data_IF_760804635655
#
_entry.id   IF_760804635655
#
_cell.length_a   1.000
_cell.length_b   1.000
_cell.length_c   1.000
_cell.angle_alpha   90.00
_cell.angle_beta   90.00
_cell.angle_gamma   90.00
#
_symmetry.space_group_name_H-M   'P 1'
#
loop_
_entity.id
_entity.type
_entity.pdbx_description
1 polymer ?
#
# COMPACT_ATOMS: atom_id res chain seq x y z
N UNK A 1 5.53 -5.01 -14.93
CA UNK A 1 4.91 -5.38 -13.73
C UNK A 1 5.36 -5.24 -12.79
N UNK A 2 3.85 -4.54 -11.91
CA UNK A 2 4.62 -3.81 -10.42
C UNK A 2 4.87 -5.09 -9.42
N UNK A 3 5.68 -4.56 -8.47
CA UNK A 3 5.63 -4.87 -7.07
C UNK A 3 4.72 -4.80 -6.31
N UNK A 4 4.07 -5.68 -6.23
CA UNK A 4 2.38 -5.04 -5.81
C UNK A 4 2.02 -4.75 -4.80
N UNK A 5 2.67 -5.46 -3.42
CA UNK A 5 2.57 -6.27 -2.57
C UNK A 5 3.52 -6.13 -1.20
N UNK A 6 4.04 -5.66 -0.09
CA UNK A 6 4.74 -6.14 0.88
C UNK A 6 3.49 -6.14 1.85
N UNK A 7 3.84 -6.95 2.81
CA UNK A 7 3.21 -7.21 3.97
C UNK A 7 4.24 -7.15 5.24
N UNK A 8 4.34 -6.34 6.37
CA UNK A 8 4.50 -6.21 7.22
C UNK A 8 3.48 -6.52 8.51
N UNK A 9 3.34 -7.95 8.65
CA UNK A 9 2.75 -8.29 9.67
C UNK A 9 2.61 -8.57 10.88
N UNK A 10 3.60 -8.03 11.48
CA UNK A 10 3.55 -7.68 12.86
C UNK A 10 2.68 -6.42 13.20
N UNK A 11 2.80 -5.42 12.28
CA UNK A 11 2.98 -3.86 12.13
C UNK A 11 1.11 -3.99 11.44
N UNK A 12 0.68 -5.13 10.87
CA UNK A 12 -0.46 -5.08 10.34
C UNK A 12 -0.53 -3.99 9.41
N UNK A 13 0.28 -3.49 8.38
CA UNK A 13 1.13 -2.81 7.37
C UNK A 13 0.92 -3.28 6.12
N UNK A 14 0.13 -2.88 4.92
CA UNK A 14 0.46 -3.58 3.70
C UNK A 14 0.62 -2.48 2.76
N UNK A 15 2.07 -2.55 1.77
CA UNK A 15 2.48 -1.41 0.94
C UNK A 15 2.06 -2.51 -0.46
N UNK A 16 1.40 -1.17 -1.08
CA UNK A 16 0.83 -1.21 -2.69
C UNK A 16 1.56 -0.33 -3.31
N UNK A 17 2.60 -0.93 -4.69
CA UNK A 17 2.79 -0.05 -5.52
C UNK A 17 1.74 0.19 -7.10
N UNK A 18 1.19 0.92 -7.08
CA UNK A 18 0.34 1.52 -8.34
C UNK A 18 1.36 1.82 -9.39
N UNK A 19 0.82 1.33 -10.70
CA UNK A 19 1.58 2.01 -11.64
C UNK A 19 0.90 2.54 -12.60
N UNK A 20 1.08 3.43 -13.00
CA UNK A 20 0.76 4.61 -14.09
C UNK A 20 -0.15 3.73 -15.70
N UNK A 21 -0.11 2.42 -15.46
CA UNK A 21 -0.42 1.65 -16.44
C UNK A 21 -1.70 0.62 -16.20
N UNK A 22 -2.81 0.82 -16.35
CA UNK A 22 -4.03 -0.81 -15.76
C UNK A 22 -5.37 -0.15 -14.91
N UNK A 23 -5.98 0.62 -15.08
CA UNK A 23 -7.08 0.46 -15.04
C UNK A 23 -8.04 -0.17 -16.08
N UNK A 24 -7.52 -1.42 -16.48
CA UNK A 24 -8.62 -2.51 -17.07
C UNK A 24 -9.66 -3.62 -16.62
N UNK A 25 -10.46 -3.48 -16.47
CA UNK A 25 -11.78 -4.44 -15.95
C UNK A 25 -12.42 -4.23 -15.02
N UNK A 26 -13.40 -3.83 -14.65
CA UNK A 26 -15.00 -3.91 -13.74
C UNK A 26 -14.60 -4.93 -12.75
N UNK A 27 -13.86 -6.18 -13.67
CA UNK A 27 -13.96 -7.01 -12.22
C UNK A 27 -12.12 -6.62 -11.54
N UNK A 28 -11.86 -6.11 -11.67
CA UNK A 28 -10.41 -6.46 -10.86
C UNK A 28 -10.62 -5.12 -9.86
N UNK A 29 -11.61 -4.04 -10.15
CA UNK A 29 -11.88 -2.80 -9.26
C UNK A 29 -12.94 -3.04 -8.37
N UNK A 30 -13.91 -4.63 -8.80
CA UNK A 30 -14.86 -5.35 -7.55
C UNK A 30 -14.07 -5.85 -6.71
N UNK A 31 -13.13 -6.40 -7.37
CA UNK A 31 -12.25 -7.57 -6.69
C UNK A 31 -11.28 -6.66 -5.55
N UNK A 32 -10.97 -5.20 -6.07
CA UNK A 32 -10.08 -4.47 -5.14
C UNK A 32 -10.68 -4.21 -3.68
N UNK A 33 -12.14 -3.97 -4.41
CA UNK A 33 -13.26 -2.87 -3.12
C UNK A 33 -13.02 -4.30 -2.50
N UNK A 34 -13.47 -5.40 -2.83
CA UNK A 34 -13.97 -6.52 -1.21
C UNK A 34 -12.10 -6.68 -0.79
N UNK A 35 -11.30 -6.66 -1.50
CA UNK A 35 -9.96 -6.79 -0.53
C UNK A 35 -9.65 -5.71 0.11
N UNK A 36 -10.09 -4.33 -0.14
CA UNK A 36 -10.15 -3.19 1.08
C UNK A 36 -10.82 -3.37 2.33
N UNK A 37 -12.52 -4.09 2.19
CA UNK A 37 -12.93 -4.15 2.89
C UNK A 37 -12.38 -5.84 4.25
N UNK A 38 -11.88 -6.59 3.19
CA UNK A 38 -11.37 -7.42 4.07
C UNK A 38 -10.10 -6.91 5.21
N UNK A 39 -9.07 -6.07 4.40
CA UNK A 39 -7.89 -5.35 5.34
C UNK A 39 -8.71 -4.52 5.99
N UNK A 40 -9.71 -3.31 6.01
CA UNK A 40 -10.28 -2.27 7.34
C UNK A 40 -10.85 -3.39 8.42
N UNK A 41 -11.47 -4.45 7.80
CA UNK A 41 -12.20 -5.51 8.99
C UNK A 41 -10.81 -6.08 9.83
N UNK A 42 -9.78 -6.71 9.04
CA UNK A 42 -9.03 -7.01 9.91
C UNK A 42 -8.01 -6.12 10.79
N UNK A 43 -8.06 -5.00 10.57
CA UNK A 43 -7.51 -4.07 11.24
C UNK A 43 -6.12 -3.38 10.73
N UNK A 44 -5.93 -3.86 9.33
CA UNK A 44 -5.04 -3.60 8.51
C UNK A 44 -4.82 -2.27 7.65
N UNK A 45 -3.50 -1.69 7.74
CA UNK A 45 -3.71 -0.50 7.15
C UNK A 45 -3.13 -0.57 5.75
N UNK A 46 -3.30 -0.31 4.72
CA UNK A 46 -2.71 -0.34 3.64
C UNK A 46 -2.20 0.72 2.65
N UNK A 47 -1.16 1.03 2.90
CA UNK A 47 -0.42 2.00 2.08
C UNK A 47 0.03 2.01 0.95
N UNK A 48 -1.15 2.93 -0.36
CA UNK A 48 -0.84 2.98 -1.54
C UNK A 48 0.33 3.99 -1.96
N UNK A 49 1.31 3.66 -2.96
CA UNK A 49 2.15 4.62 -3.50
C UNK A 49 2.16 4.05 -4.98
N UNK A 50 2.09 5.85 -5.43
CA UNK A 50 2.49 5.25 -7.24
C UNK A 50 4.08 5.77 -7.55
N UNK A 51 4.59 6.01 -8.62
CA UNK A 51 5.33 5.79 -9.11
C UNK A 51 6.06 7.44 -9.02
N UNK A 52 4.96 8.43 -7.94
CA UNK A 52 5.30 9.77 -7.65
C UNK A 52 6.21 10.11 -6.59
N UNK A 53 5.53 8.53 -5.57
CA UNK A 53 6.10 8.89 -4.42
C UNK A 53 7.52 8.28 -4.21
N UNK A 54 7.68 6.92 -4.99
CA UNK A 54 9.16 6.57 -5.67
C UNK A 54 10.38 7.04 -6.27
N UNK A 55 9.69 7.53 -7.65
CA UNK A 55 10.33 8.37 -8.13
C UNK A 55 10.84 9.98 -8.20
N UNK A 56 11.60 10.31 -8.35
CA UNK A 56 12.06 11.83 -8.48
C UNK A 56 12.89 12.11 -7.60
N UNK A 57 13.28 13.64 -7.28
CA UNK A 57 14.68 14.26 -6.51
C UNK A 57 14.08 13.85 -4.97
N UNK A 58 13.47 14.15 -4.67
CA UNK A 58 13.19 13.97 -2.86
C UNK A 58 11.82 12.27 -3.13
N UNK A 59 12.23 11.50 -3.00
CA UNK A 59 11.03 10.43 -2.70
C UNK A 59 10.65 10.04 -1.40
N UNK A 60 9.57 10.21 -1.70
CA UNK A 60 8.75 10.28 -0.21
C UNK A 60 7.82 8.62 0.21
N UNK A 61 8.32 7.69 -0.48
CA UNK A 61 7.59 6.33 -0.40
C UNK A 61 8.48 5.85 1.30
N UNK A 62 9.40 5.98 1.28
CA UNK A 62 9.58 5.17 2.41
C UNK A 62 9.48 6.27 3.94
N UNK A 63 9.24 7.39 4.03
CA UNK A 63 8.45 8.41 5.01
C UNK A 63 7.39 8.10 5.33
N UNK A 64 6.39 7.79 3.85
CA UNK A 64 5.06 7.36 4.18
C UNK A 64 4.67 5.88 4.87
N UNK A 65 5.48 5.20 4.62
CA UNK A 65 5.86 3.73 5.10
C UNK A 65 6.13 3.67 6.45
N UNK A 66 7.19 4.21 6.92
CA UNK A 66 7.55 4.56 8.62
C UNK A 66 6.62 5.32 9.09
N UNK A 67 6.01 6.38 8.92
CA UNK A 67 4.93 6.80 9.99
C UNK A 67 3.75 5.72 10.16
N UNK A 68 3.25 4.42 8.51
CA UNK A 68 2.23 3.92 8.61
C UNK A 68 2.80 2.76 9.74
N UNK A 69 4.42 2.12 9.84
CA UNK A 69 4.74 1.27 10.84
C UNK A 69 4.80 1.98 12.24
N UNK A 70 5.37 3.36 12.49
CA UNK A 70 5.27 3.62 13.67
C UNK A 70 3.72 3.78 14.22
N UNK A 71 2.52 4.09 13.55
CA UNK A 71 1.34 4.44 14.01
C UNK A 71 1.00 2.45 14.28
N UNK A 72 1.70 1.42 14.35
CA UNK A 72 1.31 0.32 14.74
C UNK A 72 2.45 -0.29 15.27
N UNK A 73 2.95 0.55 15.87
CA UNK A 73 4.18 0.18 17.09
C UNK A 73 5.22 -0.20 16.95
N UNK A 74 6.03 -0.22 15.61
CA UNK A 74 7.13 0.36 15.17
C UNK A 74 8.04 1.35 16.24
N UNK A 75 9.07 1.20 16.59
CA UNK A 75 10.00 2.10 17.55
C UNK A 75 11.63 2.32 16.87
N UNK A 76 11.38 2.11 15.38
CA UNK A 76 12.92 2.55 14.50
C UNK A 76 13.71 0.98 14.48
#
# INVERSE_FOLDING_TARGET
MGISEFVYREYRVVVEVEGDHHRTERTQWNRDIEKYHAYAEAGIEVVRLTSKHIRGRHPTAVEIVRAALHRHGWNG
#
